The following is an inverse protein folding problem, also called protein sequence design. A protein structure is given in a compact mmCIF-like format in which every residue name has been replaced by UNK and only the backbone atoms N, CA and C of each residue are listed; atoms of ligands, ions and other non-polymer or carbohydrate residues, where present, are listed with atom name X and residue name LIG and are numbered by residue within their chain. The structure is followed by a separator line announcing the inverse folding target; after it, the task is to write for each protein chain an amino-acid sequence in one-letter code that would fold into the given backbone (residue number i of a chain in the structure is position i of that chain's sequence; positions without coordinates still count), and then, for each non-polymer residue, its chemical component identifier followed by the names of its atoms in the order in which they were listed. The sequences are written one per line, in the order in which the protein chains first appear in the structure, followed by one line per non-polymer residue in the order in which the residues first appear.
data_IF_967058511413
#
_entry.id   IF_967058511413
#
_cell.length_a   1.000
_cell.length_b   1.000
_cell.length_c   1.000
_cell.angle_alpha   90.00
_cell.angle_beta   90.00
_cell.angle_gamma   90.00
#
_symmetry.space_group_name_H-M   'P 1'
#
loop_
_entity.id
_entity.type
_entity.pdbx_description
1 polymer ?
#
# COMPACT_ATOMS: atom_id res chain seq x y z
N UNK A 1 1.02 0.48 -4.08
CA UNK A 1 -0.31 1.06 -3.67
C UNK A 1 -1.16 -0.05 -4.58
N UNK A 2 -1.18 -0.04 -6.11
CA UNK A 2 -1.82 -0.90 -7.10
C UNK A 2 -1.49 -2.53 -6.30
N UNK A 3 -0.83 -3.19 -6.47
CA UNK A 3 -0.64 -4.26 -6.76
C UNK A 3 -1.29 -4.86 -4.56
N UNK A 4 -1.36 -4.57 -3.87
CA UNK A 4 -1.83 -4.92 -2.56
C UNK A 4 -3.44 -4.29 -2.95
N UNK A 5 -3.75 -3.03 -3.38
CA UNK A 5 -4.72 -2.46 -3.53
C UNK A 5 -6.03 -3.43 -4.30
N UNK A 6 -4.99 -4.19 -5.36
CA UNK A 6 -5.62 -5.07 -6.11
C UNK A 6 -5.91 -6.76 -4.77
N UNK A 7 -5.28 -6.98 -4.43
CA UNK A 7 -5.17 -8.06 -3.15
C UNK A 7 -6.25 -7.79 -2.74
N UNK A 8 -6.57 -6.50 -2.08
CA UNK A 8 -7.28 -6.72 -0.72
C UNK A 8 -8.88 -6.94 -1.45
N UNK A 9 -8.90 -6.03 -2.92
CA UNK A 9 -10.42 -6.29 -3.70
C UNK A 9 -10.45 -7.59 -3.92
N UNK A 10 -9.51 -8.48 -4.40
CA UNK A 10 -9.48 -9.90 -4.99
C UNK A 10 -9.83 -10.83 -3.72
N UNK A 11 -9.40 -10.20 -2.57
CA UNK A 11 -10.00 -11.08 -1.33
C UNK A 11 -11.15 -11.16 -0.62
N UNK A 12 -10.88 -9.76 -1.02
CA UNK A 12 -12.62 -9.85 -0.65
C UNK A 12 -14.06 -9.79 -1.51
N UNK A 13 -13.46 -9.60 -2.80
CA UNK A 13 -14.62 -9.99 -3.65
C UNK A 13 -14.78 -11.30 -4.23
N UNK A 14 -13.54 -11.97 -4.11
CA UNK A 14 -13.24 -13.49 -4.60
C UNK A 14 -12.86 -14.00 -3.80
N UNK A 15 -13.72 -14.76 -3.06
CA UNK A 15 -13.31 -15.49 -1.56
C UNK A 15 -13.04 -16.84 -2.07
N UNK A 16 -13.01 -17.71 -3.04
CA UNK A 16 -12.50 -18.72 -3.42
C UNK A 16 -11.91 -18.77 -3.88
N UNK A 17 -10.77 -17.62 -4.73
CA UNK A 17 -9.32 -18.15 -5.92
C UNK A 17 -8.35 -17.48 -4.83
N UNK A 18 -7.63 -18.44 -5.17
CA UNK A 18 -6.20 -17.92 -4.70
C UNK A 18 -5.15 -16.82 -5.78
N UNK A 19 -4.38 -16.10 -5.16
CA UNK A 19 -3.68 -15.00 -5.75
C UNK A 19 -2.49 -15.27 -5.00
N UNK A 20 -1.19 -14.32 -6.18
CA UNK A 20 -0.22 -14.34 -5.27
C UNK A 20 0.49 -13.12 -6.00
N UNK A 21 1.25 -12.11 -5.00
CA UNK A 21 1.90 -11.29 -5.52
C UNK A 21 3.12 -11.45 -5.99
N UNK A 22 3.69 -10.92 -6.78
CA UNK A 22 5.23 -11.10 -7.17
C UNK A 22 5.94 -9.72 -6.67
N UNK A 23 6.95 -9.66 -5.96
CA UNK A 23 7.89 -8.55 -5.94
C UNK A 23 9.47 -8.75 -6.08
N UNK A 24 9.95 -7.98 -7.14
CA UNK A 24 11.48 -8.72 -6.89
C UNK A 24 12.55 -7.54 -6.27
N UNK A 25 11.90 -6.92 -5.49
CA UNK A 25 12.85 -6.06 -4.28
C UNK A 25 12.36 -7.56 -2.88
N UNK A 26 13.26 -7.40 -2.10
CA UNK A 26 13.25 -7.38 -0.54
C UNK A 26 12.50 -6.97 0.28
N UNK A 27 11.42 -6.21 -0.33
CA UNK A 27 10.81 -5.16 0.64
C UNK A 27 9.07 -4.46 -0.47
N UNK A 28 8.10 -4.63 0.34
CA UNK A 28 6.52 -3.98 0.00
C UNK A 28 6.84 -2.38 -0.02
N UNK A 29 6.26 -2.07 -0.65
CA UNK A 29 5.95 -0.96 -0.87
C UNK A 29 5.73 0.07 -1.86
N UNK A 30 6.55 -0.23 -3.07
CA UNK A 30 7.08 0.22 -4.11
C UNK A 30 7.78 1.34 -4.44
N UNK A 31 7.20 2.38 -4.80
CA UNK A 31 7.87 3.98 -5.19
C UNK A 31 8.65 4.36 -3.46
N UNK A 32 7.42 4.25 -2.61
CA UNK A 32 7.68 4.74 -1.12
C UNK A 32 8.41 4.28 -0.24
N UNK A 33 8.91 2.38 -0.55
CA UNK A 33 9.92 1.93 0.07
C UNK A 33 11.78 2.27 -0.35
N UNK A 34 11.37 2.27 -2.07
CA UNK A 34 12.62 2.62 -3.33
C UNK A 34 13.24 4.14 -2.89
N UNK A 35 12.86 4.94 -2.99
CA UNK A 35 12.82 6.08 -2.61
C UNK A 35 12.99 6.71 -1.08
N UNK A 36 14.02 7.07 -1.04
CA UNK A 36 14.26 7.20 0.63
C UNK A 36 15.22 8.63 1.07
N UNK A 37 15.22 9.26 -0.02
CA UNK A 37 16.05 10.77 0.23
C UNK A 37 14.74 11.79 0.87
N UNK A 38 15.70 12.60 1.88
CA UNK A 38 15.08 13.80 2.23
C UNK A 38 14.38 14.39 1.96
N UNK A 39 12.67 14.72 2.42
CA UNK A 39 11.62 15.33 1.68
C UNK A 39 10.95 14.55 0.58
N UNK A 40 10.92 13.15 0.44
CA UNK A 40 10.46 12.69 -0.40
C UNK A 40 8.85 12.70 0.52
N UNK A 41 8.00 12.95 -0.69
CA UNK A 41 6.52 13.17 -0.86
C UNK A 41 5.74 13.02 -2.10
N UNK A 42 4.10 12.57 -1.70
CA UNK A 42 3.13 13.49 -2.78
C UNK A 42 2.99 14.19 -3.11
N UNK A 43 2.94 14.60 -4.38
CA UNK A 43 2.23 16.11 -4.88
C UNK A 43 1.01 16.12 -4.67
N UNK A 44 -0.06 15.03 -4.66
CA UNK A 44 -1.74 14.77 -4.53
C UNK A 44 -1.74 14.52 -3.27
N UNK A 45 -3.09 14.80 -3.15
CA UNK A 45 -3.77 14.57 -1.25
C UNK A 45 -3.75 13.05 -1.36
N UNK A 46 -3.67 12.41 -0.29
CA UNK A 46 -4.12 11.13 0.18
C UNK A 46 -5.46 10.81 0.49
N UNK A 47 -6.59 11.93 0.80
CA UNK A 47 -7.84 11.34 0.51
C UNK A 47 -8.26 11.27 -1.12
N UNK A 48 -7.64 11.51 -1.88
CA UNK A 48 -7.29 10.98 -3.47
C UNK A 48 -6.87 10.06 -3.56
N UNK A 49 -5.54 10.04 -3.13
CA UNK A 49 -4.30 8.71 -3.66
C UNK A 49 -4.87 7.36 -2.57
N UNK A 50 -5.58 7.48 -1.56
CA UNK A 50 -6.04 6.56 -0.65
C UNK A 50 -6.21 5.28 -1.22
N UNK A 51 -6.82 4.43 -0.28
CA UNK A 51 -7.81 3.36 -1.18
C UNK A 51 -8.89 3.55 -0.51
N UNK A 52 -10.01 3.00 -1.67
CA UNK A 52 -11.05 4.08 -1.18
C UNK A 52 -12.01 3.24 0.12
N UNK A 53 -11.67 1.99 0.38
CA UNK A 53 -12.01 0.84 1.28
C UNK A 53 -11.28 0.92 2.96
N UNK A 54 -10.24 1.47 2.30
CA UNK A 54 -9.27 2.30 3.75
C UNK A 54 -9.09 3.91 3.84
N UNK A 55 -9.72 4.81 4.51
CA UNK A 55 -9.24 5.90 3.77
C UNK A 55 -8.16 6.40 5.09
N UNK A 56 -7.69 7.25 4.60
CA UNK A 56 -6.61 8.46 4.63
C UNK A 56 -6.82 8.81 5.79
N UNK A 57 -6.58 8.55 7.14
CA UNK A 57 -7.03 9.22 8.45
C UNK A 57 -6.19 10.54 9.26
N UNK A 58 -4.38 10.69 8.52
CA UNK A 58 -3.90 11.48 9.14
C UNK A 58 -4.05 12.77 8.84
N UNK A 59 -4.02 14.05 9.67
CA UNK A 59 -4.43 15.34 9.57
C UNK A 59 -3.58 16.07 8.24
N UNK A 60 -3.10 15.60 7.98
CA UNK A 60 -1.79 16.02 6.93
C UNK A 60 -2.09 15.46 5.30
N UNK A 61 -2.25 17.06 5.08
CA UNK A 61 -2.65 17.08 3.62
C UNK A 61 -1.86 16.49 2.57
N UNK A 62 -0.10 16.81 3.11
CA UNK A 62 0.99 16.37 1.95
C UNK A 62 1.16 15.32 2.88
N UNK A 63 1.17 13.96 2.86
CA UNK A 63 1.82 12.90 3.70
C UNK A 63 3.49 12.42 3.19
N UNK A 64 4.32 13.08 3.95
CA UNK A 64 5.70 12.28 3.78
C UNK A 64 5.85 10.95 3.18
N UNK A 65 6.89 10.66 2.59
CA UNK A 65 7.17 9.29 1.88
C UNK A 65 6.96 8.15 2.85
N UNK A 66 7.40 8.48 4.41
CA UNK A 66 7.32 7.53 5.63
C UNK A 66 6.24 6.96 6.01
N UNK A 67 4.99 7.82 6.26
CA UNK A 67 3.55 8.40 6.33
C UNK A 67 3.08 7.03 5.34
N UNK A 68 3.38 7.56 3.66
CA UNK A 68 2.62 6.54 2.43
C UNK A 68 2.91 5.11 2.51
N UNK A 69 4.08 4.81 3.29
CA UNK A 69 5.34 3.30 3.50
C UNK A 69 4.58 2.47 4.28
N UNK A 70 4.30 3.51 5.55
CA UNK A 70 3.56 2.67 6.53
C UNK A 70 1.63 2.57 6.09
N UNK A 71 1.50 3.49 5.55
CA UNK A 71 0.15 3.08 4.93
C UNK A 71 -0.33 1.86 4.29
N UNK A 72 0.55 1.83 3.77
CA UNK A 72 0.87 0.89 2.70
C UNK A 72 0.88 -0.51 3.35
N UNK A 73 1.95 -0.95 4.21
CA UNK A 73 2.25 -2.01 5.02
C UNK A 73 1.15 -2.01 5.85
N UNK A 74 0.51 -1.59 6.31
CA UNK A 74 -0.50 -1.49 7.52
C UNK A 74 -1.80 -2.27 7.04
N UNK A 75 -2.18 -1.36 6.07
CA UNK A 75 -2.88 -2.19 4.73
C UNK A 75 -3.25 -3.84 4.96
N UNK A 76 -1.83 -3.69 3.92
CA UNK A 76 -1.73 -5.37 3.84
C UNK A 76 -1.49 -6.06 5.15
N UNK A 77 -1.45 -5.40 6.17
CA UNK A 77 -1.26 -6.08 7.32
C UNK A 77 -2.13 -6.64 7.80
N UNK A 78 -3.50 -5.39 7.65
CA UNK A 78 -4.73 -5.65 8.12
C UNK A 78 -5.89 -6.52 7.15
N UNK A 79 -5.35 -6.49 5.99
CA UNK A 79 -5.99 -7.09 5.06
C UNK A 79 -5.54 -9.02 4.40
N UNK A 80 -4.15 -8.70 5.39
CA UNK A 80 -3.52 -10.13 5.19
C UNK A 80 -2.88 -10.49 3.53
N UNK A 81 -2.59 -9.60 2.86
CA UNK A 81 -1.79 -9.31 2.04
C UNK A 81 -0.65 -9.77 1.47
N UNK A 82 0.27 -9.72 3.05
CA UNK A 82 1.58 -9.54 3.25
C UNK A 82 1.77 -11.46 3.30
N UNK A 83 0.83 -12.20 3.57
CA UNK A 83 1.42 -13.70 3.77
C UNK A 83 1.01 -14.00 2.15
N UNK A 84 0.80 -13.19 0.98
CA UNK A 84 0.01 -13.77 -0.44
C UNK A 84 1.69 -13.12 -1.22
N UNK A 85 2.89 -12.30 -0.63
CA UNK A 85 3.29 -11.62 -1.12
C UNK A 85 4.90 -12.29 -1.14
N UNK A 86 5.56 -12.86 -2.55
CA UNK A 86 6.77 -13.60 -2.66
C UNK A 86 7.69 -12.51 -2.95
N UNK A 87 8.72 -12.01 -2.18
CA UNK A 87 9.87 -11.57 -2.71
C UNK A 87 10.97 -11.74 -3.30
#
# INVERSE_FOLDING_TARGET
LSGIGVACRIGHSMPGHSYLILEGRRASGGTWDLFRYPGIRSDSDLHTLGYSFRPWTQDRAIADGADILSYIRDTAREYAVDRHIRF
#
